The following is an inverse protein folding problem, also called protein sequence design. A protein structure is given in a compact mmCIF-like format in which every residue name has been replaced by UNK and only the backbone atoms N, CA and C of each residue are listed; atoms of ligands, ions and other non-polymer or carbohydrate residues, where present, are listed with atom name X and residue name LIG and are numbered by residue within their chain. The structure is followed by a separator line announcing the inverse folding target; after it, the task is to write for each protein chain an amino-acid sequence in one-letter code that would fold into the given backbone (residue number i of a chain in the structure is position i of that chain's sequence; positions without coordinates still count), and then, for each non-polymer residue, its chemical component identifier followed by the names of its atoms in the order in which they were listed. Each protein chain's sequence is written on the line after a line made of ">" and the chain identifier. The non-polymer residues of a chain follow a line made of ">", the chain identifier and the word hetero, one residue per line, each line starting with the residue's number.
data_IF_603481839881
#
_entry.id   IF_603481839881
#
_cell.length_a   1.000
_cell.length_b   1.000
_cell.length_c   1.000
_cell.angle_alpha   90.00
_cell.angle_beta   90.00
_cell.angle_gamma   90.00
#
_symmetry.space_group_name_H-M   'P 1'
#
loop_
_entity.id
_entity.type
_entity.pdbx_description
1 polymer ?
#
# COMPACT_ATOMS: atom_id res chain seq x y z
N UNK A 1 -12.93 15.35 -8.25
CA UNK A 1 -12.69 13.99 -7.09
C UNK A 1 -13.08 14.59 -5.93
N UNK A 2 -13.33 14.21 -4.65
CA UNK A 2 -13.32 14.56 -3.37
C UNK A 2 -11.76 14.12 -3.09
N UNK A 3 -11.17 15.38 -2.20
CA UNK A 3 -9.74 14.96 -1.81
C UNK A 3 -9.40 13.39 -0.80
N UNK A 4 -10.59 12.94 -0.48
CA UNK A 4 -10.42 11.80 -0.33
C UNK A 4 -10.56 10.55 -1.21
N UNK A 5 -11.19 11.29 -2.64
CA UNK A 5 -11.22 9.66 -3.22
C UNK A 5 -9.64 9.72 -3.65
N UNK A 6 -9.01 11.09 -3.95
CA UNK A 6 -7.31 10.76 -4.70
C UNK A 6 -6.82 10.33 -3.15
N UNK A 7 -6.95 10.22 -2.09
CA UNK A 7 -6.21 9.81 -0.78
C UNK A 7 -6.66 8.16 -1.47
N UNK A 8 -7.59 8.13 -1.45
CA UNK A 8 -7.70 6.44 -1.66
C UNK A 8 -7.07 6.14 -2.71
N UNK A 9 -7.27 6.56 -3.67
CA UNK A 9 -6.16 5.99 -5.35
C UNK A 9 -4.67 6.21 -4.95
N UNK A 10 -4.80 6.88 -4.22
CA UNK A 10 -3.20 7.21 -4.24
C UNK A 10 -2.62 5.78 -2.95
N UNK A 11 -3.42 5.94 -2.25
CA UNK A 11 -3.00 4.30 -1.37
C UNK A 11 -3.04 3.03 -2.01
N UNK A 12 -4.09 2.72 -2.72
CA UNK A 12 -4.28 1.69 -3.86
C UNK A 12 -3.50 1.68 -4.61
N UNK A 13 -3.02 2.65 -5.40
CA UNK A 13 -1.43 2.40 -5.92
C UNK A 13 -0.36 2.55 -5.13
N UNK A 14 -0.24 2.76 -3.97
CA UNK A 14 0.95 2.36 -3.24
C UNK A 14 0.92 1.08 -2.49
N UNK A 15 -0.23 0.61 -2.36
CA UNK A 15 -0.01 -1.01 -2.25
C UNK A 15 0.08 -1.76 -3.34
N UNK A 16 -0.10 -1.58 -4.67
CA UNK A 16 0.13 -2.17 -5.55
C UNK A 16 1.99 -2.01 -5.92
N UNK A 17 2.16 -0.87 -5.77
CA UNK A 17 3.75 -0.70 -5.71
C UNK A 17 4.33 -1.03 -4.62
N UNK A 18 3.90 -1.03 -3.50
CA UNK A 18 4.34 -2.33 -2.46
C UNK A 18 5.09 -3.58 -2.48
N UNK A 19 3.30 -4.57 -3.13
CA UNK A 19 3.47 -5.62 -3.28
C UNK A 19 4.65 -5.75 -4.62
N UNK A 20 5.14 -4.93 -5.54
CA UNK A 20 5.80 -5.02 -6.85
C UNK A 20 7.18 -5.10 -6.17
N UNK A 21 7.55 -3.92 -5.40
CA UNK A 21 8.97 -4.15 -4.49
C UNK A 21 8.85 -5.64 -3.56
N UNK A 22 7.86 -5.71 -2.56
CA UNK A 22 8.60 -6.80 -1.72
C UNK A 22 8.69 -8.07 -3.34
N UNK A 23 7.96 -8.37 -4.41
CA UNK A 23 8.59 -9.49 -4.79
C UNK A 23 9.46 -9.54 -5.70
N UNK A 24 10.11 -7.81 -6.39
CA UNK A 24 11.83 -7.64 -6.91
C UNK A 24 12.67 -7.69 -5.63
N UNK A 25 12.65 -7.65 -4.59
CA UNK A 25 13.38 -7.69 -3.72
C UNK A 25 13.80 -9.44 -3.57
N UNK A 26 12.45 -10.37 -4.14
CA UNK A 26 12.41 -11.75 -3.53
C UNK A 26 11.89 -12.43 -2.37
N UNK A 27 10.89 -11.31 -1.63
CA UNK A 27 10.51 -11.38 -0.69
C UNK A 27 9.44 -12.83 -0.47
N UNK A 28 9.65 -13.43 -0.29
CA UNK A 28 8.80 -14.66 0.43
C UNK A 28 7.95 -15.09 1.71
N UNK A 29 8.81 -14.18 2.74
CA UNK A 29 7.99 -14.24 4.07
C UNK A 29 7.18 -13.50 4.04
N UNK A 30 5.73 -13.27 4.74
CA UNK A 30 4.84 -12.19 4.96
C UNK A 30 5.11 -12.16 6.58
N UNK A 31 6.08 -12.24 7.11
CA UNK A 31 6.39 -10.98 8.11
C UNK A 31 7.27 -9.90 7.81
N UNK A 32 7.91 -10.61 7.03
CA UNK A 32 9.11 -10.02 6.35
C UNK A 32 8.79 -8.39 5.15
N UNK A 33 7.57 -9.26 4.53
CA UNK A 33 6.81 -8.50 3.36
C UNK A 33 5.87 -7.44 4.22
N UNK A 34 4.98 -8.29 5.89
CA UNK A 34 4.45 -7.17 6.29
C UNK A 34 5.29 -5.61 6.70
N UNK A 35 6.69 -6.18 7.40
CA UNK A 35 7.41 -5.00 8.20
C UNK A 35 7.86 -3.66 7.23
N UNK A 36 7.77 -4.15 5.31
CA UNK A 36 8.07 -3.59 4.49
C UNK A 36 6.92 -2.55 4.24
N UNK A 37 5.59 -3.39 3.83
CA UNK A 37 4.82 -2.88 3.86
C UNK A 37 4.06 -1.73 5.08
N UNK A 38 4.29 -2.06 6.25
CA UNK A 38 4.63 -0.94 7.31
C UNK A 38 5.06 -0.03 7.24
N UNK A 39 6.48 -0.15 6.94
CA UNK A 39 7.60 1.60 6.56
C UNK A 39 7.08 1.99 5.33
N UNK A 40 6.63 1.69 4.35
CA UNK A 40 5.96 2.30 3.37
C UNK A 40 4.56 3.02 3.30
N UNK A 41 3.57 2.21 4.32
CA UNK A 41 2.47 3.12 4.86
C UNK A 41 2.69 4.09 6.11
N UNK A 42 3.57 4.10 6.69
CA UNK A 42 3.98 5.21 7.45
C UNK A 42 4.59 6.43 7.25
N UNK A 43 5.37 6.10 6.07
CA UNK A 43 6.57 6.61 5.11
C UNK A 43 5.14 7.58 4.29
N UNK A 44 4.51 7.30 3.46
CA UNK A 44 3.13 7.51 2.82
C UNK A 44 2.33 8.30 3.58
N UNK A 45 1.95 7.91 4.81
CA UNK A 45 0.79 8.37 5.51
C UNK A 45 1.43 9.72 5.91
N UNK A 46 2.83 9.61 6.29
CA UNK A 46 3.24 11.03 7.19
C UNK A 46 3.40 12.26 6.02
N UNK A 47 3.54 11.60 4.60
CA UNK A 47 3.51 12.34 3.37
C UNK A 47 2.33 13.18 2.84
N UNK A 48 1.21 12.39 3.27
CA UNK A 48 -0.32 12.52 2.50
C UNK A 48 -0.48 13.36 3.49
N UNK A 49 -0.79 13.23 4.93
CA UNK A 49 -0.98 14.01 6.23
C UNK A 49 -0.55 15.10 5.85
N UNK A 50 0.48 16.08 5.10
CA UNK A 50 1.30 16.71 5.36
C UNK A 50 0.60 17.83 4.20
N UNK A 51 0.36 16.94 2.88
CA UNK A 51 -0.37 17.50 1.46
C UNK A 51 -1.51 17.88 2.05
N UNK A 52 -2.59 17.25 2.72
CA UNK A 52 -3.42 17.20 2.83
C UNK A 52 -4.52 17.74 4.13
N UNK A 53 -3.08 18.34 4.65
CA UNK A 53 -3.62 19.15 6.13
C UNK A 53 -4.63 19.98 6.28
N UNK A 54 -4.50 20.80 5.07
CA UNK A 54 -5.21 22.33 4.82
C UNK A 54 -6.53 21.98 3.93
N UNK A 55 -7.12 20.57 3.75
CA UNK A 55 -8.04 20.31 2.54
C UNK A 55 -8.99 19.29 3.77
N UNK A 56 -8.49 18.08 4.26
CA UNK A 56 -9.36 17.34 4.71
C UNK A 56 -8.30 17.28 6.54
N UNK A 57 -9.54 16.67 7.24
CA UNK A 57 -8.77 16.51 8.94
C UNK A 57 -7.92 15.13 8.57
N UNK A 58 -7.04 15.48 9.65
CA UNK A 58 -5.79 14.53 10.27
C UNK A 58 -5.90 13.09 10.57
N UNK A 59 -7.35 13.01 10.86
CA UNK A 59 -7.58 11.54 11.47
C UNK A 59 -8.43 10.85 10.22
N UNK A 60 -8.83 12.05 9.23
CA UNK A 60 -9.48 11.10 8.07
C UNK A 60 -8.65 10.82 6.91
N UNK A 61 -7.48 11.76 6.64
CA UNK A 61 -6.25 11.05 5.91
C UNK A 61 -5.83 9.81 6.75
N UNK A 62 -5.81 9.39 7.91
CA UNK A 62 -5.67 8.32 8.10
C UNK A 62 -6.49 7.08 7.92
N UNK A 63 -7.71 7.21 8.63
CA UNK A 63 -8.60 6.19 8.31
C UNK A 63 -9.04 5.90 6.82
N UNK A 64 -8.98 6.56 6.16
CA UNK A 64 -9.88 6.78 4.59
C UNK A 64 -9.18 6.17 3.62
N UNK A 65 -7.69 5.42 3.98
CA UNK A 65 -6.71 4.98 3.03
C UNK A 65 -6.44 3.51 3.63
N UNK A 66 -5.89 3.33 4.86
CA UNK A 66 -5.41 2.23 5.44
C UNK A 66 -6.40 0.88 5.01
N UNK A 67 -7.08 0.43 4.61
CA UNK A 67 -7.78 -0.70 4.51
C UNK A 67 -7.46 -0.60 2.74
N UNK A 68 -7.66 0.36 1.84
CA UNK A 68 -7.33 -0.01 0.38
C UNK A 68 -5.82 -0.79 0.23
N UNK A 69 -5.11 0.32 1.08
CA UNK A 69 -3.57 -0.30 1.35
C UNK A 69 -3.18 -1.13 1.32
N UNK A 70 -3.91 -2.27 2.50
CA UNK A 70 -3.45 -3.27 2.84
C UNK A 70 -3.56 -4.61 2.55
N UNK A 71 -5.03 -3.69 1.76
CA UNK A 71 -5.96 -5.46 0.90
C UNK A 71 -5.23 -5.35 -0.62
N UNK A 72 -5.14 -4.08 -0.90
CA UNK A 72 -4.18 -3.93 -1.93
C UNK A 72 -2.90 -4.92 -2.51
N UNK A 73 -2.08 -4.64 -1.29
CA UNK A 73 -0.67 -5.24 -1.29
C UNK A 73 -1.09 -6.46 -1.01
N UNK A 74 -1.58 -7.05 -0.15
CA UNK A 74 -2.01 -8.46 0.03
C UNK A 74 -1.92 -9.25 -0.84
N UNK A 75 -3.21 -8.72 -1.86
CA UNK A 75 -4.05 -9.38 -2.48
C UNK A 75 -3.22 -9.57 -4.08
N UNK A 76 -2.66 -8.26 -4.41
CA UNK A 76 -1.54 -8.60 -5.56
C UNK A 76 -0.41 -9.03 -4.99
N UNK A 77 0.66 -8.90 -3.87
CA UNK A 77 1.41 -9.82 -3.47
C UNK A 77 1.10 -11.20 -3.64
N UNK A 78 0.34 -11.89 -3.30
CA UNK A 78 -0.18 -13.19 -2.95
C UNK A 78 -0.53 -13.77 -4.15
N UNK A 79 -1.41 -12.78 -5.51
CA UNK A 79 -1.62 -13.53 -6.72
C UNK A 79 -0.56 -13.03 -7.41
N UNK A 80 0.09 -12.39 -7.64
CA UNK A 80 1.46 -12.38 -8.19
C UNK A 80 2.72 -13.74 -8.02
N UNK A 81 2.82 -13.53 -6.60
CA UNK A 81 3.72 -14.61 -5.98
C UNK A 81 3.27 -16.31 -6.01
N UNK A 82 2.00 -16.11 -6.03
CA UNK A 82 1.59 -17.84 -6.39
C UNK A 82 1.70 -17.90 -7.73
N UNK A 83 1.40 -16.99 -8.67
CA UNK A 83 1.08 -16.46 -10.41
C UNK A 83 2.43 -17.41 -11.00
N UNK A 84 3.84 -16.28 -10.35
CA UNK A 84 5.12 -16.66 -10.80
C UNK A 84 5.30 -18.18 -10.55
N UNK A 85 5.55 -18.40 -9.16
CA UNK A 85 5.68 -19.89 -8.33
C UNK A 85 5.13 -21.04 -9.24
N UNK A 86 3.63 -21.19 -10.06
CA UNK A 86 3.26 -21.81 -10.67
C UNK A 86 3.33 -22.02 -11.76
N UNK A 87 4.00 -20.82 -12.90
CA UNK A 87 3.77 -20.18 -13.90
C UNK A 87 5.23 -20.25 -14.56
N UNK A 88 6.18 -20.01 -13.63
CA UNK A 88 7.74 -19.73 -13.66
C UNK A 88 8.72 -20.46 -13.22
N UNK A 89 8.13 -21.25 -12.28
CA UNK A 89 8.92 -22.36 -11.58
C UNK A 89 8.30 -23.99 -12.12
#
# INVERSE_FOLDING_TARGET
>A
MKPLDIIYAVRAFLGALTAAVCLLLGIDDVISAAGIAMVIYFASDRILRQIFIKKVEKSEVTKTGLGIFFITWLFLWITIYTFMKSFLG
#
